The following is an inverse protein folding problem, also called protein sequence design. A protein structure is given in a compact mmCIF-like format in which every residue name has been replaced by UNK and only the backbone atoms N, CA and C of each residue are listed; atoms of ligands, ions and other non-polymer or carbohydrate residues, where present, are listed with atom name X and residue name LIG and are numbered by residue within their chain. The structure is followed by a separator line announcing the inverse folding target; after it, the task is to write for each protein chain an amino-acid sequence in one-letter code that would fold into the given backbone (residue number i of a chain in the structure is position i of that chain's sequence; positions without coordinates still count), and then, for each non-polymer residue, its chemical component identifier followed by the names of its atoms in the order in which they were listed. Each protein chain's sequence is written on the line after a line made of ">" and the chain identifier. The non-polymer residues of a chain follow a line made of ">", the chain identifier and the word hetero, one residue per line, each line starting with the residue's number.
data_IF_568831227522
#
_entry.id   IF_568831227522
#
_cell.length_a   1.000
_cell.length_b   1.000
_cell.length_c   1.000
_cell.angle_alpha   90.00
_cell.angle_beta   90.00
_cell.angle_gamma   90.00
#
_symmetry.space_group_name_H-M   'P 1'
#
loop_
_entity.id
_entity.type
_entity.pdbx_description
1 polymer ?
#
# COMPACT_ATOMS: atom_id res chain seq x y z
N UNK A 1 14.07 -8.67 -8.47
CA UNK A 1 12.82 -8.41 -7.77
C UNK A 1 11.33 -9.11 -8.45
N UNK A 2 10.79 -10.10 -8.26
CA UNK A 2 9.69 -9.93 -9.22
C UNK A 2 8.37 -9.35 -9.09
N UNK A 3 7.72 -7.96 -10.11
CA UNK A 3 7.17 -7.15 -9.89
C UNK A 3 6.14 -7.72 -8.62
N UNK A 4 5.23 -6.87 -7.54
CA UNK A 4 4.51 -7.95 -7.01
C UNK A 4 3.31 -8.10 -7.89
N UNK A 5 2.95 -9.28 -7.81
CA UNK A 5 2.34 -10.26 -8.61
C UNK A 5 0.30 -9.82 -8.99
N UNK A 6 0.22 -8.75 -10.20
CA UNK A 6 -0.57 -7.63 -10.17
C UNK A 6 -2.22 -8.72 -9.81
N UNK A 7 -2.30 -9.58 -10.13
CA UNK A 7 -3.14 -10.39 -10.02
C UNK A 7 -3.21 -10.89 -8.51
N UNK A 8 -2.62 -11.03 -8.07
CA UNK A 8 -2.89 -11.06 -6.15
C UNK A 8 -3.27 -9.70 -5.59
N UNK A 9 -2.60 -8.77 -6.30
CA UNK A 9 -3.11 -7.35 -5.69
C UNK A 9 -4.60 -7.18 -5.74
N UNK A 10 -5.07 -7.64 -7.28
CA UNK A 10 -6.67 -7.33 -7.44
C UNK A 10 -7.54 -7.93 -6.31
N UNK A 11 -6.90 -9.49 -6.70
CA UNK A 11 -7.70 -10.91 -5.64
C UNK A 11 -7.68 -9.72 -4.32
N UNK A 12 -6.10 -9.08 -3.67
CA UNK A 12 -6.49 -8.87 -2.59
C UNK A 12 -7.40 -7.47 -2.16
N UNK A 13 -7.69 -6.72 -2.88
CA UNK A 13 -8.81 -5.56 -3.35
C UNK A 13 -9.57 -6.07 -3.19
N UNK A 14 -10.08 -6.76 -4.08
CA UNK A 14 -11.62 -7.70 -4.23
C UNK A 14 -11.86 -8.19 -2.94
N UNK A 15 -11.26 -9.29 -2.32
CA UNK A 15 -11.31 -9.52 -1.11
C UNK A 15 -11.22 -8.62 0.26
N UNK A 16 -10.59 -7.53 0.03
CA UNK A 16 -10.68 -6.62 1.21
C UNK A 16 -11.94 -5.81 1.01
N UNK A 17 -12.79 -5.44 -0.07
CA UNK A 17 -13.85 -4.65 -0.64
C UNK A 17 -14.99 -5.49 0.29
N UNK A 18 -15.18 -6.66 -0.09
CA UNK A 18 -15.83 -7.87 0.21
C UNK A 18 -16.29 -7.90 1.94
N UNK A 19 -14.63 -8.02 2.35
CA UNK A 19 -15.03 -7.85 4.02
C UNK A 19 -15.29 -6.77 4.78
N UNK A 20 -14.84 -5.56 3.88
CA UNK A 20 -15.24 -4.45 4.13
C UNK A 20 -16.79 -3.76 4.22
N UNK A 21 -17.17 -4.31 3.14
CA UNK A 21 -18.86 -4.68 2.76
C UNK A 21 -19.51 -5.74 3.59
N UNK A 22 -18.76 -7.17 4.53
CA UNK A 22 -19.67 -7.74 5.55
C UNK A 22 -19.67 -6.40 6.75
N UNK A 23 -18.63 -5.99 6.78
CA UNK A 23 -19.01 -4.95 8.10
C UNK A 23 -19.77 -4.30 7.87
N UNK A 24 -20.10 -3.37 7.09
CA UNK A 24 -20.94 -2.65 7.02
C UNK A 24 -20.33 -1.09 6.74
N UNK A 25 -18.88 -1.22 6.27
CA UNK A 25 -18.29 0.19 5.45
C UNK A 25 -18.66 0.13 4.41
N UNK A 26 -18.50 0.95 4.25
CA UNK A 26 -18.75 1.30 2.46
C UNK A 26 -17.48 2.41 2.06
N UNK A 27 -16.86 2.50 2.27
CA UNK A 27 -15.66 2.26 2.32
C UNK A 27 -14.07 1.58 2.30
N UNK A 28 -13.34 1.06 1.24
CA UNK A 28 -12.34 0.20 1.79
C UNK A 28 -11.16 0.90 1.72
N UNK A 29 -10.60 0.90 3.09
CA UNK A 29 -8.72 1.65 2.90
C UNK A 29 -8.15 0.64 2.82
N UNK A 30 -7.22 0.40 2.07
CA UNK A 30 -6.32 -0.47 1.66
C UNK A 30 -5.08 0.32 1.45
N UNK A 31 -4.04 -0.36 2.93
CA UNK A 31 -2.51 0.47 3.15
C UNK A 31 -1.73 -0.83 2.37
N UNK A 32 -0.46 -0.37 1.64
CA UNK A 32 0.62 -1.33 1.01
C UNK A 32 1.72 -0.56 1.25
N UNK A 33 3.00 -1.32 1.09
CA UNK A 33 4.41 -0.94 0.65
C UNK A 33 4.17 -0.14 -0.78
N UNK A 34 5.52 0.75 -0.67
CA UNK A 34 5.54 1.66 -2.20
C UNK A 34 5.18 0.58 -3.18
N UNK A 35 6.25 -0.46 -3.43
CA UNK A 35 5.74 -1.35 -4.51
C UNK A 35 4.65 -1.80 -5.07
N UNK A 36 3.62 -2.00 -4.02
CA UNK A 36 2.33 -3.03 -4.09
C UNK A 36 1.46 -1.41 -4.00
N UNK A 37 1.89 -0.46 -3.63
CA UNK A 37 0.28 0.87 -4.18
C UNK A 37 0.54 1.32 -5.39
N UNK A 38 1.83 1.43 -5.50
CA UNK A 38 2.14 1.41 -7.61
C UNK A 38 1.33 0.57 -8.31
N UNK A 39 1.21 -0.41 -7.66
CA UNK A 39 0.27 -1.52 -8.50
C UNK A 39 -1.07 -1.43 -8.53
N UNK A 40 -1.11 -1.30 -7.54
CA UNK A 40 -2.37 -0.76 -6.59
C UNK A 40 -3.74 0.29 -7.44
N UNK A 41 -2.73 1.22 -7.27
CA UNK A 41 -2.67 2.49 -8.25
C UNK A 41 -3.29 2.44 -9.50
N UNK A 42 -2.54 1.47 -10.15
CA UNK A 42 -2.25 1.42 -11.40
C UNK A 42 -3.56 0.70 -12.06
N UNK A 43 -4.00 -1.00 -10.85
CA UNK A 43 -5.41 -1.46 -11.16
C UNK A 43 -6.64 -0.41 -10.58
N UNK A 44 -6.52 0.68 -9.68
CA UNK A 44 -7.88 1.45 -9.34
C UNK A 44 -7.84 2.18 -10.96
N UNK A 45 -6.81 2.59 -11.36
CA UNK A 45 -7.35 3.01 -12.56
C UNK A 45 -7.20 2.56 -14.08
N UNK A 46 -7.28 1.51 -14.15
CA UNK A 46 -7.40 0.71 -14.89
C UNK A 46 -9.19 0.09 -14.77
N UNK A 47 -9.83 -0.01 -13.44
CA UNK A 47 -11.10 -0.10 -13.15
C UNK A 47 -11.68 0.58 -11.91
N UNK A 48 -11.79 1.85 -12.69
CA UNK A 48 -12.47 3.13 -11.79
C UNK A 48 -14.19 2.39 -11.05
N UNK A 49 -14.78 1.94 -11.67
CA UNK A 49 -16.51 1.98 -11.20
C UNK A 49 -15.88 0.70 -10.21
N UNK A 50 -14.92 -0.52 -10.34
CA UNK A 50 -14.97 -1.65 -9.63
C UNK A 50 -13.92 -1.43 -8.20
N UNK A 51 -13.18 0.21 -8.21
CA UNK A 51 -12.42 0.44 -6.69
C UNK A 51 -12.77 2.23 -6.32
N UNK A 52 -13.97 2.53 -7.11
CA UNK A 52 -14.26 4.17 -6.89
C UNK A 52 -14.47 4.55 -5.08
N UNK A 53 -14.94 2.98 -4.41
CA UNK A 53 -15.15 3.27 -2.85
C UNK A 53 -14.01 2.51 -2.21
N UNK A 54 -12.51 2.62 -3.00
CA UNK A 54 -11.31 2.33 -2.34
C UNK A 54 -9.91 3.18 -2.46
N UNK A 55 -9.87 3.52 -0.63
CA UNK A 55 -8.58 4.65 -0.75
C UNK A 55 -7.40 3.91 -0.42
N UNK A 56 -6.81 3.93 -1.46
CA UNK A 56 -5.36 3.56 -1.15
C UNK A 56 -4.16 4.30 -0.45
N UNK A 57 -3.66 3.85 0.14
CA UNK A 57 -2.61 4.47 1.36
C UNK A 57 -1.68 3.73 1.35
N UNK A 58 -0.45 4.56 1.20
CA UNK A 58 1.25 4.58 1.60
C UNK A 58 1.35 3.92 2.94
N UNK A 59 1.72 2.94 2.48
CA UNK A 59 2.38 2.30 4.17
C UNK A 59 3.29 2.69 4.82
N UNK A 60 3.63 4.02 5.53
CA UNK A 60 4.59 4.65 6.10
C UNK A 60 5.76 3.50 6.77
N UNK A 61 5.60 2.24 7.00
CA UNK A 61 6.71 1.74 7.95
C UNK A 61 7.73 1.49 7.24
N UNK A 62 7.76 1.26 5.46
CA UNK A 62 9.48 1.51 5.26
C UNK A 62 9.77 3.05 5.16
N UNK A 63 8.96 3.48 4.63
CA UNK A 63 9.39 5.00 4.16
C UNK A 63 10.48 5.47 5.86
N UNK A 64 9.22 5.66 6.89
CA UNK A 64 10.18 5.53 8.49
C UNK A 64 10.90 4.80 8.51
N UNK A 65 11.12 3.44 8.06
CA UNK A 65 12.34 2.82 8.23
C UNK A 65 14.26 3.41 7.27
N UNK A 66 13.48 3.54 6.10
CA UNK A 66 14.29 4.42 5.12
C UNK A 66 15.07 5.87 5.83
N UNK A 67 14.03 7.07 6.69
CA UNK A 67 14.27 7.66 7.28
C UNK A 67 15.20 7.68 8.33
N UNK A 68 15.06 6.91 9.37
CA UNK A 68 15.70 6.06 10.49
C UNK A 68 17.10 5.97 10.14
N UNK A 69 17.22 4.89 8.81
CA UNK A 69 17.96 4.09 8.30
C UNK A 69 19.03 5.77 7.33
N UNK A 70 18.78 6.78 7.15
CA UNK A 70 19.40 7.47 6.58
C UNK A 70 20.19 8.54 7.89
N UNK A 71 19.10 8.96 8.68
CA UNK A 71 19.87 9.35 9.73
C UNK A 71 20.80 8.66 10.67
N UNK A 72 20.47 7.29 10.67
CA UNK A 72 21.31 6.65 11.33
C UNK A 72 23.16 6.46 10.76
N UNK A 73 22.88 6.65 9.40
CA UNK A 73 24.27 6.58 8.46
C UNK A 73 24.68 8.05 9.15
N UNK A 74 23.98 9.01 8.89
CA UNK A 74 24.67 10.36 8.84
C UNK A 74 25.28 10.85 10.31
N UNK A 75 24.54 9.93 11.21
CA UNK A 75 25.06 10.30 12.71
C UNK A 75 26.18 9.19 12.87
N UNK A 76 26.32 8.03 12.18
CA UNK A 76 27.32 7.05 12.15
C UNK A 76 28.51 7.47 13.28
N UNK A 77 29.22 8.46 13.15
CA UNK A 77 30.58 9.34 13.29
C UNK A 77 30.28 10.18 14.56
N UNK A 78 29.06 10.40 14.88
CA UNK A 78 29.07 11.75 15.45
C UNK A 78 28.89 11.48 16.89
N UNK A 79 29.48 10.32 17.20
CA UNK A 79 29.38 9.47 18.90
C UNK A 79 28.06 9.71 19.45
N UNK A 80 27.00 9.77 19.01
CA UNK A 80 25.61 9.62 19.55
C UNK A 80 25.13 7.85 18.72
#
# INVERSE_FOLDING_TARGET
>A
MKPSDSDMIMTSLQKAKVLSSQYGQNFTVFTGDLQRYRVAVNISWAYPEQFQDVILRLGGMHFLMSCVGSVGTLMANSGL
#
